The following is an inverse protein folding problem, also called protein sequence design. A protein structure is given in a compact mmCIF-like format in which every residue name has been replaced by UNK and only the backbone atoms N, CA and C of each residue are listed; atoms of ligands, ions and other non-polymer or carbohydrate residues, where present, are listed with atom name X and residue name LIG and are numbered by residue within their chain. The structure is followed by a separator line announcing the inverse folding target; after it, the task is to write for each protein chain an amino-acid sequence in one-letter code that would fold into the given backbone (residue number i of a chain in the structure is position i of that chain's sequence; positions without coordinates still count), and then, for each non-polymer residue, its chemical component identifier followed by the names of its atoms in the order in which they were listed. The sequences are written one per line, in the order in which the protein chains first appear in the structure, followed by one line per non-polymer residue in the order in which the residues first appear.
data_IF_733890135738
#
_entry.id   IF_733890135738
#
_cell.length_a   1.000
_cell.length_b   1.000
_cell.length_c   1.000
_cell.angle_alpha   90.00
_cell.angle_beta   90.00
_cell.angle_gamma   90.00
#
_symmetry.space_group_name_H-M   'P 1'
#
loop_
_entity.id
_entity.type
_entity.pdbx_description
1 polymer ?
#
# COMPACT_ATOMS: atom_id res chain seq x y z
N UNK A 1 -5.67 37.30 19.90
CA UNK A 1 -4.76 36.94 18.66
C UNK A 1 -5.81 35.67 18.05
N UNK A 2 -6.17 36.36 16.88
CA UNK A 2 -7.31 35.85 16.33
C UNK A 2 -6.61 34.65 15.18
N UNK A 3 -6.80 33.60 15.21
CA UNK A 3 -6.44 32.42 14.77
C UNK A 3 -7.52 32.12 13.53
N UNK A 4 -6.94 32.73 12.18
CA UNK A 4 -7.56 32.62 10.73
C UNK A 4 -7.75 31.14 10.35
N UNK A 5 -8.50 30.12 10.99
CA UNK A 5 -8.91 29.18 10.37
C UNK A 5 -9.25 29.10 8.59
N UNK A 6 -8.92 29.46 7.95
CA UNK A 6 -9.03 29.81 6.51
C UNK A 6 -8.97 27.77 6.47
N UNK A 7 -10.39 27.57 6.36
CA UNK A 7 -10.53 25.95 5.43
C UNK A 7 -10.38 25.90 4.63
N UNK A 8 -8.64 25.73 4.50
CA UNK A 8 -8.18 25.19 2.96
C UNK A 8 -8.67 23.68 2.76
N UNK A 9 -9.37 23.23 2.22
CA UNK A 9 -10.48 22.13 1.88
C UNK A 9 -8.86 22.24 0.83
N UNK A 10 -8.83 20.96 1.65
CA UNK A 10 -7.90 19.76 1.31
C UNK A 10 -7.88 19.19 -0.27
N UNK A 11 -7.58 19.80 -1.56
CA UNK A 11 -8.26 19.02 -2.73
C UNK A 11 -7.43 17.71 -3.00
N UNK A 12 -7.87 16.87 -2.84
CA UNK A 12 -7.08 15.57 -3.29
C UNK A 12 -6.92 15.83 -4.28
N UNK A 13 -5.83 15.21 -5.14
CA UNK A 13 -5.00 15.12 -6.54
C UNK A 13 -4.95 13.83 -6.98
N UNK A 14 -5.20 13.78 -8.45
CA UNK A 14 -4.68 11.74 -8.62
C UNK A 14 -3.63 12.20 -9.63
N UNK A 15 -2.61 11.61 -9.13
CA UNK A 15 -1.41 12.23 -9.76
C UNK A 15 -1.24 10.51 -11.26
N UNK A 16 -1.09 10.64 -12.50
CA UNK A 16 -0.38 9.58 -13.11
C UNK A 16 0.48 9.32 -13.69
N UNK A 17 1.28 8.26 -13.04
CA UNK A 17 2.96 7.75 -13.13
C UNK A 17 3.28 7.20 -14.29
N UNK A 18 4.36 7.49 -15.04
CA UNK A 18 4.70 6.56 -15.71
C UNK A 18 5.22 4.94 -14.90
N UNK A 19 5.13 3.88 -15.78
CA UNK A 19 5.01 2.23 -15.68
C UNK A 19 4.74 1.73 -16.88
N UNK A 20 5.62 0.58 -16.83
CA UNK A 20 5.72 -0.62 -17.74
C UNK A 20 4.40 -0.65 -18.46
N UNK A 21 4.17 -0.87 -19.74
CA UNK A 21 3.05 -0.96 -20.82
C UNK A 21 2.33 -1.61 -20.15
N UNK A 22 2.60 -2.85 -19.98
CA UNK A 22 1.35 -4.29 -18.83
C UNK A 22 0.73 -3.81 -17.72
N UNK A 23 0.85 -2.51 -16.86
CA UNK A 23 0.69 -1.86 -16.23
C UNK A 23 0.05 -0.34 -16.00
N UNK A 24 -0.82 -0.20 -15.31
CA UNK A 24 -1.32 1.29 -15.61
C UNK A 24 -0.76 2.01 -13.71
N UNK A 25 -0.33 3.34 -13.38
CA UNK A 25 0.14 3.55 -11.72
C UNK A 25 -0.81 4.92 -11.55
N UNK A 26 -1.21 5.26 -10.75
CA UNK A 26 -1.13 6.29 -10.18
C UNK A 26 -1.00 6.68 -8.68
N UNK A 27 -0.96 7.63 -7.98
CA UNK A 27 -0.99 7.94 -6.66
C UNK A 27 -2.13 8.82 -6.50
N UNK A 28 -2.90 8.74 -5.51
CA UNK A 28 -4.39 9.33 -4.94
C UNK A 28 -3.72 10.54 -4.16
N UNK A 29 -2.95 11.41 -3.96
CA UNK A 29 -2.21 12.31 -3.02
C UNK A 29 -3.39 12.44 -1.91
N UNK A 30 -3.20 12.45 -0.51
CA UNK A 30 -3.58 12.98 0.81
C UNK A 30 -3.09 13.06 1.45
N UNK A 31 -2.50 13.75 2.13
CA UNK A 31 -2.18 13.81 3.72
C UNK A 31 -3.00 12.72 4.58
N UNK A 32 -1.82 11.91 5.42
CA UNK A 32 -2.97 11.06 6.39
C UNK A 32 -2.28 11.92 7.38
N UNK A 33 -3.71 12.12 7.86
CA UNK A 33 -4.09 13.21 8.78
C UNK A 33 -3.62 12.12 10.48
N UNK A 34 -3.03 13.56 11.22
CA UNK A 34 -2.14 12.53 12.52
C UNK A 34 -3.10 12.14 13.68
N UNK A 35 -4.22 12.75 13.20
CA UNK A 35 -5.69 12.44 14.49
C UNK A 35 -6.17 11.61 14.06
N UNK A 36 -6.30 10.41 13.07
CA UNK A 36 -6.98 9.29 12.89
C UNK A 36 -7.73 8.80 12.41
N UNK A 37 -8.12 9.76 11.22
CA UNK A 37 -9.29 9.01 10.14
C UNK A 37 -9.29 9.27 8.86
N UNK A 38 -9.35 8.24 8.04
CA UNK A 38 -9.70 9.34 6.39
C UNK A 38 -10.86 10.59 6.11
N UNK A 39 -9.89 11.22 5.31
CA UNK A 39 -10.57 12.22 5.45
C UNK A 39 -11.67 12.03 4.56
N UNK A 40 -13.41 12.45 4.64
CA UNK A 40 -14.88 11.63 3.78
C UNK A 40 -13.92 12.33 2.26
N UNK A 41 -13.36 12.97 1.83
CA UNK A 41 -13.48 12.80 0.51
C UNK A 41 -12.51 11.78 -0.03
N UNK A 42 -11.56 11.62 0.78
CA UNK A 42 -10.59 10.44 0.59
C UNK A 42 -10.82 9.02 0.58
N UNK A 43 -12.24 8.69 1.75
CA UNK A 43 -12.45 7.62 1.66
C UNK A 43 -13.57 7.86 0.69
N UNK A 44 -14.42 8.79 -0.13
CA UNK A 44 -15.54 8.51 -1.09
C UNK A 44 -14.07 8.17 -2.44
N UNK A 45 -13.14 8.63 -2.41
CA UNK A 45 -12.62 8.76 -3.78
C UNK A 45 -11.64 7.15 -3.98
N UNK A 46 -11.39 6.68 -2.71
CA UNK A 46 -11.26 5.33 -2.69
C UNK A 46 -11.90 4.52 -2.85
N UNK A 47 -13.74 4.82 -2.51
CA UNK A 47 -14.73 3.91 -2.98
C UNK A 47 -15.01 4.11 -4.12
N UNK A 48 -14.59 5.16 -4.89
CA UNK A 48 -14.82 4.80 -6.23
C UNK A 48 -14.09 4.72 -6.81
N UNK A 49 -12.63 4.66 -6.96
CA UNK A 49 -11.74 3.63 -7.30
C UNK A 49 -11.71 2.10 -7.26
N UNK A 50 -12.40 1.45 -6.39
CA UNK A 50 -12.92 0.45 -5.65
C UNK A 50 -13.65 -0.15 -6.84
N UNK A 51 -15.19 0.98 -6.56
CA UNK A 51 -16.01 0.96 -7.98
C UNK A 51 -15.37 -0.07 -9.17
N UNK A 52 -14.68 1.40 -9.93
CA UNK A 52 -13.94 1.08 -11.41
C UNK A 52 -12.62 0.55 -12.05
N UNK A 53 -12.38 0.05 -10.79
CA UNK A 53 -11.46 -0.80 -11.17
C UNK A 53 -11.51 -2.51 -10.99
N UNK A 54 -11.63 -2.99 -11.95
CA UNK A 54 -12.12 -4.40 -11.97
C UNK A 54 -11.68 -5.45 -11.29
N UNK A 55 -9.79 -5.23 -10.97
CA UNK A 55 -9.34 -6.34 -9.57
C UNK A 55 -9.85 -6.17 -8.75
N UNK A 56 -10.42 -4.88 -8.13
CA UNK A 56 -10.84 -4.72 -6.97
C UNK A 56 -12.55 -4.77 -6.86
N UNK A 57 -13.13 -5.33 -7.55
CA UNK A 57 -14.39 -5.06 -7.68
C UNK A 57 -14.75 -6.18 -6.84
N UNK A 58 -14.47 -7.74 -7.23
CA UNK A 58 -14.78 -8.49 -6.18
C UNK A 58 -13.63 -8.87 -5.34
N UNK A 59 -14.44 -9.47 -4.10
CA UNK A 59 -13.14 -9.57 -2.87
C UNK A 59 -12.81 -11.14 -2.96
N UNK A 60 -13.66 -11.97 -3.77
CA UNK A 60 -12.53 -13.11 -4.20
C UNK A 60 -11.08 -12.97 -4.66
N UNK A 61 -9.81 -13.71 -4.22
CA UNK A 61 -8.95 -13.32 -4.33
C UNK A 61 -8.23 -12.06 -4.12
N UNK A 62 -8.58 -11.31 -3.43
CA UNK A 62 -8.03 -10.09 -2.64
C UNK A 62 -7.26 -10.80 -1.25
N UNK A 63 -5.90 -9.62 -1.30
CA UNK A 63 -5.43 -9.73 -0.27
C UNK A 63 -5.35 -8.80 0.79
N UNK A 64 -5.55 -8.13 2.17
CA UNK A 64 -5.63 -6.92 2.72
C UNK A 64 -4.81 -7.34 3.82
N UNK A 65 -3.42 -7.04 4.00
CA UNK A 65 -2.67 -6.57 4.70
C UNK A 65 -2.44 -4.72 5.76
N UNK A 66 -1.00 -4.89 6.52
CA UNK A 66 -1.40 -4.01 7.29
C UNK A 66 0.23 -3.90 7.49
N UNK A 67 0.75 -2.88 7.31
CA UNK A 67 2.49 -2.19 7.54
C UNK A 67 2.30 -1.70 8.97
N UNK A 68 2.62 -2.85 9.93
CA UNK A 68 2.74 -2.72 10.87
C UNK A 68 3.49 -1.96 11.71
N UNK A 69 4.55 -1.52 11.24
CA UNK A 69 5.85 -0.76 11.95
C UNK A 69 5.40 0.82 11.71
N UNK A 70 3.99 1.11 10.87
CA UNK A 70 3.33 2.28 10.64
C UNK A 70 2.34 2.47 11.83
N UNK A 71 1.63 1.46 12.42
CA UNK A 71 0.67 2.01 13.12
C UNK A 71 0.47 2.61 14.37
N UNK A 72 -0.58 3.85 15.05
CA UNK A 72 0.09 4.39 16.21
C UNK A 72 -0.39 3.81 16.93
N UNK A 73 0.15 3.56 18.18
CA UNK A 73 -0.01 2.88 19.51
C UNK A 73 -1.89 2.82 19.60
N UNK A 74 -2.37 4.51 20.15
CA UNK A 74 -3.19 4.76 20.65
C UNK A 74 -4.58 4.20 20.01
N UNK A 75 -4.51 4.13 18.27
CA UNK A 75 -5.84 4.12 17.11
C UNK A 75 -5.08 2.52 16.77
N UNK A 76 -4.41 2.31 15.85
CA UNK A 76 -4.78 1.62 15.22
C UNK A 76 -4.64 -0.30 16.33
N UNK A 77 -3.62 -0.29 16.68
CA UNK A 77 -3.22 -1.24 17.76
C UNK A 77 -4.73 -1.28 18.55
N UNK A 78 -5.11 -0.26 19.00
CA UNK A 78 -6.09 -0.59 19.73
C UNK A 78 -7.72 -1.04 18.58
N UNK A 79 -7.41 -0.96 17.42
CA UNK A 79 -8.22 -1.62 16.39
C UNK A 79 -7.62 -3.09 16.28
N UNK A 80 -6.53 -3.41 16.01
CA UNK A 80 -5.92 -4.32 16.10
C UNK A 80 -6.39 -5.69 17.19
N UNK A 81 -6.43 -5.00 18.18
CA UNK A 81 -6.12 -5.76 19.26
C UNK A 81 -7.72 -6.14 19.65
N UNK A 82 -8.62 -5.09 19.08
CA UNK A 82 -10.06 -5.89 19.38
C UNK A 82 -10.64 -6.25 17.97
N UNK A 83 -10.35 -6.70 17.20
CA UNK A 83 -10.53 -6.95 15.73
C UNK A 83 -10.06 -8.68 15.22
N UNK A 84 -8.45 -8.35 16.30
CA UNK A 84 -7.66 -9.81 16.21
C UNK A 84 -8.54 -10.90 16.22
N UNK A 85 -8.95 -11.55 16.64
CA UNK A 85 -9.93 -12.96 16.81
C UNK A 85 -10.34 -13.20 15.48
N UNK A 86 -10.81 -12.13 14.84
CA UNK A 86 -11.72 -11.99 13.10
C UNK A 86 -11.11 -11.45 12.46
N UNK A 87 -9.99 -10.99 12.52
CA UNK A 87 -9.03 -10.74 10.97
C UNK A 87 -8.08 -11.78 11.15
N UNK A 88 -7.64 -12.25 12.28
CA UNK A 88 -6.71 -13.39 12.36
C UNK A 88 -5.32 -13.25 11.97
N UNK A 89 -4.88 -12.10 12.32
CA UNK A 89 -3.60 -11.27 11.36
C UNK A 89 -2.54 -12.62 11.50
N UNK A 90 -1.82 -12.84 10.13
CA UNK A 90 -0.32 -13.44 10.08
C UNK A 90 0.75 -12.47 10.08
N UNK A 91 1.67 -12.45 10.55
CA UNK A 91 2.72 -11.91 10.49
C UNK A 91 3.98 -12.20 9.20
N UNK A 92 4.40 -11.59 8.63
CA UNK A 92 5.67 -11.50 7.09
C UNK A 92 6.11 -10.06 7.33
N UNK A 93 7.21 -10.25 6.00
CA UNK A 93 7.95 -9.33 6.23
C UNK A 93 7.41 -8.15 4.71
N UNK A 94 7.67 -6.92 5.01
CA UNK A 94 7.64 -6.13 3.82
C UNK A 94 9.39 -5.68 3.12
N UNK A 95 9.11 -6.37 1.89
CA UNK A 95 10.31 -5.97 1.18
C UNK A 95 10.32 -4.76 0.46
N UNK A 96 11.50 -4.00 -0.07
CA UNK A 96 11.13 -2.26 -0.46
C UNK A 96 11.90 -3.00 -2.32
N UNK A 97 11.39 -3.49 -3.12
CA UNK A 97 12.32 -4.48 -4.31
C UNK A 97 13.41 -3.72 -4.90
N UNK A 98 13.53 -1.95 -4.92
CA UNK A 98 14.19 -0.93 -5.09
C UNK A 98 15.67 -0.52 -4.16
N UNK A 99 15.62 -1.12 -3.12
CA UNK A 99 16.41 -1.16 -2.06
C UNK A 99 17.48 -2.22 -1.59
N UNK A 100 17.83 -2.21 -1.15
CA UNK A 100 19.03 -2.91 -0.20
C UNK A 100 18.14 -3.58 0.83
N UNK A 101 18.40 -5.00 0.74
CA UNK A 101 17.80 -5.90 1.37
C UNK A 101 17.94 -5.32 3.41
N UNK A 102 16.96 -5.81 3.88
CA UNK A 102 16.17 -5.00 5.57
C UNK A 102 17.38 -6.21 6.09
N UNK A 103 17.89 -5.84 7.05
CA UNK A 103 19.05 -5.91 8.16
C UNK A 103 18.51 -5.47 9.28
N UNK A 104 19.06 -6.50 10.14
CA UNK A 104 19.29 -5.93 11.67
C UNK A 104 20.12 -4.65 11.87
N UNK A 105 19.98 -3.78 13.25
CA UNK A 105 21.10 -3.29 13.57
C UNK A 105 22.11 -3.81 13.89
N UNK A 106 23.27 -2.78 12.71
CA UNK A 106 24.63 -3.09 13.36
C UNK A 106 25.31 -2.20 14.70
N UNK A 107 26.02 -2.86 15.76
CA UNK A 107 26.38 -2.00 17.22
C UNK A 107 26.95 -0.58 16.36
N UNK A 108 27.30 -0.32 15.21
CA UNK A 108 27.93 0.74 14.84
C UNK A 108 26.48 2.04 14.22
N UNK A 109 25.21 1.49 13.98
CA UNK A 109 24.16 1.83 13.36
C UNK A 109 24.17 2.47 14.19
N UNK A 110 23.36 1.67 15.41
CA UNK A 110 22.61 1.77 16.58
C UNK A 110 23.35 2.87 17.65
N UNK A 111 25.07 2.85 17.85
CA UNK A 111 25.66 3.72 18.39
C UNK A 111 25.61 4.97 17.73
N UNK A 112 25.51 5.14 16.27
CA UNK A 112 25.28 6.32 15.67
C UNK A 112 24.14 7.17 15.68
N UNK A 113 23.07 6.52 15.28
CA UNK A 113 21.97 7.39 15.18
C UNK A 113 21.54 8.25 16.79
N UNK A 114 20.88 9.41 16.21
CA UNK A 114 20.00 10.40 16.91
C UNK A 114 18.92 9.37 17.60
N UNK A 115 18.31 9.91 18.90
CA UNK A 115 16.88 9.14 19.61
C UNK A 115 15.86 9.41 18.38
N UNK A 116 15.26 8.87 18.02
CA UNK A 116 14.31 8.50 16.94
C UNK A 116 14.68 8.73 15.38
N UNK A 117 15.95 8.50 14.91
CA UNK A 117 16.52 8.56 13.88
C UNK A 117 16.81 7.17 13.14
N UNK A 118 16.81 6.29 13.99
CA UNK A 118 17.02 5.22 13.40
C UNK A 118 15.67 4.05 12.75
N UNK A 119 16.46 3.92 11.70
CA UNK A 119 15.07 2.86 10.69
C UNK A 119 14.83 1.64 11.54
N UNK A 120 13.66 1.21 10.98
CA UNK A 120 12.78 0.06 11.49
C UNK A 120 13.74 -1.13 11.64
N UNK A 121 13.78 -2.01 12.68
CA UNK A 121 14.91 -3.86 11.88
C UNK A 121 13.95 -4.03 11.47
N UNK A 122 12.88 -4.08 10.57
CA UNK A 122 11.84 -4.92 10.17
C UNK A 122 10.58 -4.04 9.36
N UNK A 123 9.91 -3.87 8.37
CA UNK A 123 9.06 -3.76 8.03
C UNK A 123 7.82 -4.74 8.69
N UNK A 124 6.90 -5.24 9.26
CA UNK A 124 6.38 -5.98 9.72
C UNK A 124 4.64 -5.51 9.18
N UNK A 125 4.57 -6.72 8.30
CA UNK A 125 3.30 -6.75 7.67
C UNK A 125 1.78 -7.71 8.38
N UNK A 126 1.24 -7.35 8.74
CA UNK A 126 0.42 -8.33 9.41
C UNK A 126 -0.66 -8.72 7.76
N UNK A 127 -0.73 -9.92 7.66
CA UNK A 127 -1.96 -10.39 6.45
C UNK A 127 -3.17 -10.57 7.20
N UNK A 128 -4.51 -10.49 6.78
CA UNK A 128 -6.01 -10.97 7.13
C UNK A 128 -6.14 -11.75 7.15
N UNK A 129 -5.85 -13.67 7.49
CA UNK A 129 -5.82 -14.29 7.27
C UNK A 129 -7.15 -14.85 7.54
N UNK A 130 -7.93 -15.07 6.82
CA UNK A 130 -9.44 -15.04 6.94
C UNK A 130 -10.22 -15.65 5.90
N UNK A 131 -11.05 -16.83 6.17
CA UNK A 131 -11.78 -17.21 4.72
C UNK A 131 -13.52 -16.00 4.45
N UNK A 132 -13.16 -15.62 5.49
CA UNK A 132 -14.52 -14.41 5.35
C UNK A 132 -13.73 -12.95 4.77
N UNK A 133 -14.57 -12.81 3.91
CA UNK A 133 -14.59 -11.62 2.93
C UNK A 133 -14.83 -10.26 3.39
N UNK A 134 -15.84 -10.75 4.40
CA UNK A 134 -16.33 -9.44 5.55
C UNK A 134 -15.60 -8.91 6.36
N UNK A 135 -14.50 -10.15 6.62
CA UNK A 135 -13.64 -9.52 7.46
C UNK A 135 -12.70 -8.39 6.92
N UNK A 136 -11.82 -8.90 5.41
CA UNK A 136 -11.12 -8.20 4.93
C UNK A 136 -11.70 -7.08 4.47
N UNK A 137 -13.14 -6.86 4.24
CA UNK A 137 -13.60 -5.61 4.06
C UNK A 137 -13.16 -4.77 5.30
N UNK A 138 -13.92 -5.52 6.22
CA UNK A 138 -13.69 -4.82 7.85
C UNK A 138 -12.32 -3.75 8.46
N UNK A 139 -11.05 -4.75 8.03
CA UNK A 139 -10.32 -4.52 8.37
C UNK A 139 -9.81 -3.19 7.10
N UNK A 140 -10.00 -2.88 5.98
CA UNK A 140 -9.92 -2.32 4.90
C UNK A 140 -10.69 -0.50 5.66
N UNK A 141 -11.99 -1.29 6.10
CA UNK A 141 -12.43 0.31 5.95
C UNK A 141 -12.03 0.42 7.55
N UNK A 142 -11.82 -0.27 8.05
CA UNK A 142 -11.79 0.38 9.45
C UNK A 142 -10.32 1.49 9.89
N UNK A 143 -9.26 1.01 8.72
CA UNK A 143 -8.10 1.20 8.74
C UNK A 143 -7.61 2.70 7.37
N UNK A 144 -8.78 2.59 6.60
CA UNK A 144 -8.39 3.79 5.48
C UNK A 144 -8.00 4.94 5.99
N UNK A 145 -6.97 5.54 5.17
CA UNK A 145 -6.35 6.92 5.37
C UNK A 145 -5.42 6.66 6.79
N UNK A 146 -5.20 5.44 7.53
CA UNK A 146 -3.94 5.52 8.22
C UNK A 146 -2.73 5.25 7.49
N UNK A 147 -2.48 4.98 6.58
CA UNK A 147 -0.87 4.89 6.47
C UNK A 147 -0.49 3.88 5.92
N UNK A 148 -1.25 2.84 6.79
CA UNK A 148 -1.16 1.43 7.17
C UNK A 148 -1.02 0.26 5.93
N UNK A 149 -2.59 0.52 5.16
CA UNK A 149 -2.98 -0.58 4.53
C UNK A 149 -2.04 -1.23 3.09
N UNK A 150 -2.51 -2.37 2.94
CA UNK A 150 -1.81 -2.71 1.53
C UNK A 150 -3.42 -4.11 0.89
N UNK A 151 -3.84 -3.53 -0.22
CA UNK A 151 -4.43 -4.31 -0.39
C UNK A 151 -4.00 -4.58 -2.17
N UNK A 152 -4.34 -6.15 -2.49
CA UNK A 152 -3.96 -6.79 -3.76
C UNK A 152 -4.93 -7.73 -4.30
N UNK A 153 -5.25 -7.77 -5.45
CA UNK A 153 -6.12 -8.53 -6.14
C UNK A 153 -4.97 -9.22 -7.18
N UNK A 154 -5.70 -10.60 -6.98
CA UNK A 154 -4.98 -11.63 -7.89
C UNK A 154 -5.51 -12.52 -8.39
N UNK A 155 -5.35 -12.61 -9.53
CA UNK A 155 -5.74 -14.10 -10.12
C UNK A 155 -5.71 -15.30 -10.30
N UNK A 156 -4.59 -15.74 -8.98
CA UNK A 156 -4.47 -16.30 -8.31
C UNK A 156 -4.82 -16.85 -6.78
N UNK A 157 -5.57 -16.90 -6.20
CA UNK A 157 -6.12 -16.83 -4.63
C UNK A 157 -5.05 -17.59 -3.73
N UNK A 158 -4.25 -17.48 -3.04
CA UNK A 158 -3.59 -18.26 -2.56
C UNK A 158 -2.04 -19.00 -3.12
N UNK A 159 -2.07 -18.12 -4.31
CA UNK A 159 -0.76 -18.31 -4.98
C UNK A 159 0.15 -17.27 -5.24
N UNK A 160 -0.25 -15.84 -4.99
CA UNK A 160 -0.08 -14.88 -5.20
C UNK A 160 1.66 -15.04 -3.87
N UNK A 161 1.04 -15.15 -2.74
CA UNK A 161 1.99 -14.85 -1.53
C UNK A 161 3.48 -16.17 -1.90
N UNK A 162 3.35 -17.25 -1.85
CA UNK A 162 4.06 -18.01 -2.03
C UNK A 162 4.84 -17.87 -3.47
N UNK A 163 4.15 -17.39 -3.96
CA UNK A 163 5.12 -16.73 -5.45
C UNK A 163 6.35 -15.34 -5.66
N UNK A 164 5.62 -14.62 -4.47
CA UNK A 164 5.98 -12.99 -3.94
C UNK A 164 7.39 -13.87 -2.95
N UNK A 165 6.93 -14.89 -2.26
CA UNK A 165 7.88 -15.06 -1.06
C UNK A 165 8.84 -15.92 -1.95
N UNK A 166 8.69 -16.55 -2.91
CA UNK A 166 10.16 -17.29 -3.30
C UNK A 166 11.01 -16.72 -4.56
N UNK A 167 10.58 -15.35 -4.68
CA UNK A 167 11.76 -14.29 -5.79
C UNK A 167 11.77 -13.22 -4.49
N UNK A 168 11.14 -13.19 -3.32
CA UNK A 168 11.76 -12.12 -2.56
C UNK A 168 12.79 -12.51 -1.86
N UNK A 169 12.54 -13.72 -0.76
CA UNK A 169 13.21 -14.13 0.36
C UNK A 169 14.57 -14.93 -0.38
N UNK A 170 14.78 -15.01 -1.30
CA UNK A 170 16.61 -15.11 -1.84
C UNK A 170 17.53 -14.02 -1.61
N UNK A 171 16.68 -12.83 -1.55
CA UNK A 171 17.48 -11.51 -1.58
C UNK A 171 17.76 -11.28 -0.06
N UNK A 172 16.88 -11.83 0.98
CA UNK A 172 17.26 -11.82 2.81
C UNK A 172 18.55 -12.41 2.83
N UNK A 173 19.38 -11.57 3.37
CA UNK A 173 20.75 -11.91 4.31
C UNK A 173 20.98 -11.58 4.96
N UNK A 174 19.78 -11.40 5.93
CA UNK A 174 20.18 -11.37 7.44
C UNK A 174 19.14 -12.77 7.96
N UNK A 175 19.83 -13.90 8.42
CA UNK A 175 19.15 -15.06 9.22
C UNK A 175 18.19 -15.03 9.81
N UNK A 176 18.21 -13.68 10.49
CA UNK A 176 17.40 -13.08 11.22
C UNK A 176 15.84 -12.92 10.97
N UNK A 177 15.94 -12.78 9.60
CA UNK A 177 14.68 -11.85 8.31
C UNK A 177 14.09 -12.87 7.97
N UNK A 178 15.03 -14.38 7.74
CA UNK A 178 14.42 -15.33 6.68
C UNK A 178 13.58 -15.99 7.15
N UNK A 179 13.03 -16.23 8.28
CA UNK A 179 12.11 -17.17 8.88
C UNK A 179 10.35 -16.47 8.51
N UNK A 180 10.14 -15.37 8.31
CA UNK A 180 8.87 -15.11 8.38
C UNK A 180 8.26 -16.08 7.08
N UNK A 181 7.00 -16.40 7.44
CA UNK A 181 6.10 -17.68 6.67
C UNK A 181 5.91 -16.85 4.77
N UNK A 182 6.16 -15.53 4.88
CA UNK A 182 5.89 -14.80 3.51
C UNK A 182 6.43 -13.38 3.75
N UNK A 183 6.49 -13.28 2.47
CA UNK A 183 7.03 -11.57 1.97
C UNK A 183 6.32 -11.02 0.92
N UNK A 184 6.23 -9.89 1.29
CA UNK A 184 5.66 -8.85 0.37
C UNK A 184 6.31 -7.76 -0.45
N UNK A 185 6.42 -7.61 -0.99
CA UNK A 185 7.20 -6.21 -2.10
C UNK A 185 6.11 -4.60 -1.77
N UNK A 186 6.63 -3.89 -0.79
CA UNK A 186 6.67 -2.95 -0.60
C UNK A 186 6.95 -1.28 -1.83
N UNK A 187 5.85 -1.33 -2.21
CA UNK A 187 6.64 -0.22 -3.81
C UNK A 187 5.81 0.77 -3.60
N UNK A 188 6.86 1.85 -4.27
CA UNK A 188 6.64 3.19 -3.90
C UNK A 188 6.61 3.61 -5.49
N UNK A 189 6.15 5.17 -5.51
CA UNK A 189 6.69 5.55 -6.69
C UNK A 189 8.15 6.13 -7.27
N UNK A 190 9.55 6.15 -6.53
CA UNK A 190 10.67 5.75 -6.52
C UNK A 190 11.16 4.15 -7.19
N UNK A 191 10.61 3.20 -7.22
CA UNK A 191 10.52 2.02 -7.52
C UNK A 191 9.89 1.97 -8.43
N UNK A 192 8.98 2.55 -9.33
CA UNK A 192 8.25 2.40 -10.69
C UNK A 192 9.37 3.47 -11.79
N UNK A 193 9.65 4.73 -10.90
CA UNK A 193 10.35 5.65 -11.81
C UNK A 193 11.59 5.61 -12.78
N UNK A 194 12.28 4.31 -12.58
CA UNK A 194 13.25 3.75 -13.09
C UNK A 194 13.41 2.73 -13.73
N UNK A 195 12.42 2.99 -15.17
CA UNK A 195 11.87 1.86 -16.36
C UNK A 195 13.74 1.04 -16.87
N UNK A 196 13.66 0.33 -16.59
CA UNK A 196 14.76 -0.36 -17.58
C UNK A 196 14.26 -1.62 -18.69
N UNK A 197 14.64 -2.00 -19.61
CA UNK A 197 14.62 -2.95 -20.38
C UNK A 197 13.84 -4.02 -19.93
N UNK A 198 14.22 -4.58 -18.78
CA UNK A 198 13.40 -5.57 -18.00
C UNK A 198 12.63 -5.64 -16.80
N UNK A 199 12.53 -4.09 -16.59
CA UNK A 199 11.70 -3.60 -15.46
C UNK A 199 10.61 -4.47 -15.27
N UNK A 200 9.78 -4.36 -16.98
CA UNK A 200 8.42 -5.26 -16.66
C UNK A 200 8.39 -6.44 -15.91
N UNK A 201 9.37 -7.35 -16.56
CA UNK A 201 9.60 -8.76 -15.94
C UNK A 201 9.80 -9.12 -14.43
N UNK A 202 10.73 -7.73 -14.53
CA UNK A 202 11.15 -7.60 -12.61
C UNK A 202 9.82 -7.18 -11.70
N UNK A 203 8.89 -6.21 -12.20
CA UNK A 203 7.71 -5.92 -11.82
C UNK A 203 6.72 -7.07 -12.13
N UNK A 204 6.69 -7.34 -12.67
CA UNK A 204 6.08 -9.28 -12.99
C UNK A 204 6.13 -9.97 -11.59
N UNK A 205 7.46 -10.35 -11.61
CA UNK A 205 8.13 -10.88 -10.40
C UNK A 205 7.48 -10.30 -8.54
N UNK A 206 7.90 -9.10 -8.40
CA UNK A 206 7.58 -8.97 -7.38
C UNK A 206 5.96 -8.56 -7.12
N UNK A 207 5.32 -8.94 -8.43
CA UNK A 207 4.13 -8.94 -8.33
C UNK A 207 3.05 -10.36 -8.98
N UNK A 208 3.24 -11.38 -9.06
CA UNK A 208 3.24 -12.47 -10.13
C UNK A 208 1.34 -12.62 -9.81
N UNK A 209 1.01 -12.97 -10.80
CA UNK A 209 -0.83 -13.15 -10.72
C UNK A 209 -1.30 -11.91 -10.31
N UNK A 210 -1.02 -10.71 -9.63
CA UNK A 210 -1.00 -9.42 -9.44
C UNK A 210 -2.31 -9.15 -10.66
N UNK A 211 -3.22 -8.51 -10.35
CA UNK A 211 -4.14 -7.68 -11.42
C UNK A 211 -4.54 -6.70 -10.88
N UNK A 212 -3.88 -6.05 -9.41
CA UNK A 212 -4.20 -4.60 -8.88
C UNK A 212 -3.36 -4.63 -7.72
N UNK A 213 -3.11 -3.24 -7.28
CA UNK A 213 -2.35 -3.41 -6.03
C UNK A 213 -2.31 -1.67 -5.33
N UNK A 214 -2.77 -1.78 -4.69
CA UNK A 214 -2.71 -0.42 -3.75
C UNK A 214 -2.31 -0.71 -2.46
N UNK A 215 -1.43 0.80 -1.89
CA UNK A 215 -0.53 0.47 -0.69
C UNK A 215 -0.98 1.95 -0.54
N UNK A 216 -1.25 2.09 0.59
CA UNK A 216 -1.02 3.67 1.72
C UNK A 216 0.10 4.02 1.91
N UNK A 217 1.07 5.08 1.13
CA UNK A 217 2.28 4.78 0.83
C UNK A 217 3.13 6.86 1.27
N UNK A 218 3.17 6.52 2.46
CA UNK A 218 3.82 7.83 2.98
C UNK A 218 4.82 8.51 2.55
N UNK A 219 5.60 7.29 1.88
CA UNK A 219 6.80 7.86 0.55
C UNK A 219 6.29 8.80 -0.76
N UNK A 220 5.19 8.08 -0.93
CA UNK A 220 4.35 8.99 -1.86
C UNK A 220 3.50 9.48 -1.87
N UNK A 221 2.88 10.22 -0.59
CA UNK A 221 2.25 11.17 -0.19
C UNK A 221 0.66 10.99 -0.10
N UNK A 222 0.22 9.71 -0.47
CA UNK A 222 -1.00 9.37 -0.50
C UNK A 222 -1.19 7.75 -0.97
N UNK A 223 -2.31 7.01 -1.73
CA UNK A 223 -2.56 6.03 -2.08
C UNK A 223 -2.02 5.65 -3.57
N UNK A 224 -0.94 4.46 -3.30
CA UNK A 224 0.01 4.74 -4.56
C UNK A 224 -1.32 3.08 -5.34
N UNK A 225 -1.65 3.09 -6.59
CA UNK A 225 -2.33 1.99 -7.25
C UNK A 225 -2.07 1.93 -8.21
N UNK A 226 -1.65 0.45 -8.38
CA UNK A 226 -1.34 -0.24 -9.86
C UNK A 226 -2.44 -1.13 -10.00
N UNK A 227 -2.36 -0.70 -11.48
CA UNK A 227 -3.54 -1.86 -12.64
C UNK A 227 -2.82 -2.51 -13.44
N UNK A 228 -3.13 -3.68 -13.61
CA UNK A 228 -2.97 -4.00 -15.36
C UNK A 228 -4.37 -3.80 -16.11
N UNK A 229 -4.09 -3.72 -17.51
CA UNK A 229 -5.01 -3.94 -18.47
C UNK A 229 -6.24 -2.71 -18.29
N UNK A 230 -6.15 -1.69 -17.70
CA UNK A 230 -6.96 -0.31 -17.62
C UNK A 230 -6.48 0.17 -19.23
N UNK A 231 -7.67 1.04 -19.84
CA UNK A 231 -7.50 1.51 -20.74
C UNK A 231 -6.85 3.12 -20.58
N UNK A 232 -5.82 3.27 -21.66
CA UNK A 232 -5.10 4.65 -21.53
C UNK A 232 -5.28 5.83 -21.15
N UNK A 233 -6.89 5.75 -21.09
CA UNK A 233 -7.31 7.21 -20.73
C UNK A 233 -8.37 6.72 -19.55
N UNK A 234 -7.77 5.92 -18.50
CA UNK A 234 -9.07 5.56 -17.92
C UNK A 234 -9.09 6.26 -16.82
N UNK A 235 -7.77 6.73 -15.52
CA UNK A 235 -7.37 8.05 -15.38
C UNK A 235 -7.85 9.45 -15.43
N UNK A 236 -7.58 9.36 -16.88
CA UNK A 236 -8.51 10.75 -17.01
C UNK A 236 -9.98 10.91 -17.29
N UNK A 237 -10.47 9.40 -17.48
CA UNK A 237 -12.01 9.37 -17.37
C UNK A 237 -12.62 9.41 -15.99
N UNK A 238 -11.77 8.86 -15.00
CA UNK A 238 -11.86 8.52 -13.30
C UNK A 238 -12.03 10.40 -12.54
N UNK A 239 -10.96 11.17 -13.56
CA UNK A 239 -10.73 12.46 -12.79
C UNK A 239 -12.05 12.82 -13.01
N UNK A 240 -13.00 12.66 -14.55
CA UNK A 240 -13.95 13.65 -14.83
C UNK A 240 -15.54 13.07 -13.96
N UNK A 241 -14.98 12.13 -13.90
CA UNK A 241 -16.68 11.77 -12.32
C UNK A 241 -17.00 12.35 -11.57
N UNK A 242 -18.25 12.40 -11.61
CA UNK A 242 -19.08 13.24 -10.17
C UNK A 242 -18.25 13.02 -9.20
N UNK A 243 -18.56 13.88 -8.07
CA UNK A 243 -17.50 13.55 -6.88
C UNK A 243 -17.85 12.08 -6.58
N UNK A 244 -16.45 12.26 -5.69
CA UNK A 244 -15.41 12.95 -4.80
C UNK A 244 -14.28 13.47 -6.03
N UNK A 245 -14.33 12.91 -7.42
CA UNK A 245 -13.39 13.20 -8.40
C UNK A 245 -13.55 14.65 -9.33
N UNK A 246 -14.49 15.35 -9.00
CA UNK A 246 -14.74 16.46 -9.49
C UNK A 246 -13.75 17.79 -8.75
N UNK A 247 -13.48 17.84 -7.40
CA UNK A 247 -12.45 18.29 -6.69
C UNK A 247 -11.11 17.55 -7.43
N UNK A 248 -11.09 16.84 -7.58
CA UNK A 248 -9.37 16.15 -8.03
C UNK A 248 -8.91 16.36 -9.49
N UNK A 249 -7.54 16.93 -9.07
CA UNK A 249 -6.58 17.46 -10.31
C UNK A 249 -6.15 16.27 -10.78
N UNK A 250 -6.37 16.37 -12.13
CA UNK A 250 -5.32 15.02 -12.54
C UNK A 250 -4.30 15.62 -13.15
N UNK A 251 -2.69 15.52 -12.78
CA UNK A 251 -1.73 15.97 -13.30
C UNK A 251 -1.04 14.92 -13.84
N UNK A 252 -0.08 14.74 -15.18
CA UNK A 252 0.45 13.83 -15.39
C UNK A 252 2.26 14.55 -14.99
N UNK A 253 3.10 13.61 -15.11
CA UNK A 253 4.35 13.93 -14.72
C UNK A 253 5.11 14.02 -16.53
#
# INVERSE_FOLDING_TARGET
MTSLSGSTTSRLRLREMACPDSWTAAVLETPFAPDGGPHPDYQAAVDCLLTHLEPFEHTIGQEVMLQFDRCRPDAEISLLRTNARIWQPEIGLGVWPNQDAPTTWTKEEFLAAAPGTLRPVMYRVFRVQTEDPAAQISAWKALLGSGVLIRIATSKPGGFLPAATAFLQPRITDVSLESFPFYIPLLTEGALAHPHPAFTAELDAWLPACKGYMRESEEDGGLLVLSRQLPEQFWGALAKTKPPFDAVRLTRD
#
